data_IF_180177533183
#
_entry.id   IF_180177533183
#
_cell.length_a   1.000
_cell.length_b   1.000
_cell.length_c   1.000
_cell.angle_alpha   90.00
_cell.angle_beta   90.00
_cell.angle_gamma   90.00
#
_symmetry.space_group_name_H-M   'P 1'
#
loop_
_entity.id
_entity.type
_entity.pdbx_description
1 polymer ?
#
# COMPACT_ATOMS: atom_id res chain seq x y z
N UNK A 1 8.80 -46.74 -35.60
CA UNK A 1 7.94 -45.88 -35.43
C UNK A 1 6.71 -46.13 -35.40
N UNK A 2 5.93 -46.14 -34.43
CA UNK A 2 4.65 -46.65 -33.90
C UNK A 2 3.20 -45.48 -34.40
N UNK A 3 2.89 -45.56 -35.83
CA UNK A 3 1.86 -44.51 -36.21
C UNK A 3 0.64 -44.90 -35.17
N UNK A 4 0.20 -44.14 -34.19
CA UNK A 4 -1.04 -44.56 -33.74
C UNK A 4 -1.94 -44.05 -34.56
N UNK A 5 -2.92 -45.43 -35.06
CA UNK A 5 -4.18 -44.84 -35.30
C UNK A 5 -5.17 -44.57 -34.95
N UNK A 6 -5.27 -43.43 -34.13
CA UNK A 6 -7.03 -43.40 -33.20
C UNK A 6 -8.31 -43.17 -34.16
N UNK A 7 -9.10 -44.13 -33.76
CA UNK A 7 -10.20 -43.83 -34.34
C UNK A 7 -10.88 -43.27 -34.09
N UNK A 8 -11.21 -41.90 -35.19
CA UNK A 8 -11.98 -40.86 -35.06
C UNK A 8 -13.33 -40.54 -34.40
N UNK A 9 -13.96 -41.81 -34.07
CA UNK A 9 -14.86 -41.74 -32.92
C UNK A 9 -15.00 -41.79 -31.74
N UNK A 10 -13.46 -42.07 -31.28
CA UNK A 10 -12.63 -42.09 -30.06
C UNK A 10 -12.22 -40.62 -29.66
N UNK A 11 -11.10 -40.13 -30.56
CA UNK A 11 -10.84 -38.60 -30.57
C UNK A 11 -12.09 -37.90 -30.40
N UNK A 12 -13.24 -38.32 -31.28
CA UNK A 12 -14.32 -36.81 -31.04
C UNK A 12 -14.95 -37.22 -29.87
N UNK A 13 -15.36 -38.62 -29.19
CA UNK A 13 -15.79 -38.57 -28.18
C UNK A 13 -14.73 -37.95 -26.77
N UNK A 14 -13.17 -38.22 -27.06
CA UNK A 14 -12.26 -37.74 -25.87
C UNK A 14 -13.03 -36.35 -25.36
N UNK A 15 -12.65 -35.42 -27.12
CA UNK A 15 -12.69 -34.06 -27.32
C UNK A 15 -14.30 -33.69 -26.24
N UNK A 16 -15.14 -34.14 -26.94
CA UNK A 16 -16.52 -33.73 -26.57
C UNK A 16 -16.20 -34.02 -25.02
N UNK A 17 -15.96 -34.60 -24.10
CA UNK A 17 -15.68 -35.11 -23.02
C UNK A 17 -14.78 -34.09 -21.90
N UNK A 18 -13.74 -33.77 -22.89
CA UNK A 18 -12.70 -32.76 -22.28
C UNK A 18 -13.88 -31.24 -22.32
N UNK A 19 -14.34 -31.05 -23.55
CA UNK A 19 -14.98 -29.74 -23.78
C UNK A 19 -16.29 -29.45 -22.30
N UNK A 20 -17.41 -30.82 -22.61
CA UNK A 20 -18.08 -30.68 -20.99
C UNK A 20 -17.16 -30.77 -19.51
N UNK A 21 -15.97 -31.24 -19.40
CA UNK A 21 -15.02 -31.10 -17.91
C UNK A 21 -15.59 -29.54 -17.58
N UNK A 22 -14.95 -28.90 -18.80
CA UNK A 22 -14.80 -27.16 -18.72
C UNK A 22 -16.00 -26.29 -18.74
N UNK A 23 -17.26 -27.08 -19.12
CA UNK A 23 -18.31 -26.21 -18.68
C UNK A 23 -18.84 -26.48 -17.28
N UNK A 24 -18.10 -28.02 -16.34
CA UNK A 24 -18.54 -28.57 -15.14
C UNK A 24 -17.66 -27.69 -14.11
N UNK A 25 -16.63 -27.00 -14.99
CA UNK A 25 -15.88 -26.56 -13.69
C UNK A 25 -16.00 -25.07 -12.98
N UNK A 26 -16.22 -24.77 -11.58
CA UNK A 26 -16.82 -23.81 -11.22
C UNK A 26 -16.11 -22.55 -11.64
N UNK A 27 -16.82 -21.60 -12.13
CA UNK A 27 -15.91 -20.19 -12.58
C UNK A 27 -15.78 -19.72 -10.95
N UNK A 28 -14.08 -19.77 -10.51
CA UNK A 28 -14.10 -19.54 -9.35
C UNK A 28 -14.44 -18.16 -9.95
N UNK A 29 -15.15 -17.54 -8.77
CA UNK A 29 -15.70 -15.87 -8.90
C UNK A 29 -14.63 -15.26 -8.39
N UNK A 30 -13.76 -15.03 -9.03
CA UNK A 30 -12.58 -13.72 -8.17
C UNK A 30 -13.45 -12.63 -7.87
N UNK A 31 -13.65 -12.75 -6.54
CA UNK A 31 -14.12 -11.35 -5.82
C UNK A 31 -13.14 -10.76 -6.06
N UNK A 32 -13.00 -9.25 -6.55
CA UNK A 32 -11.70 -8.22 -6.21
C UNK A 32 -12.63 -7.51 -4.79
N UNK A 33 -11.03 -7.62 -4.25
CA UNK A 33 -11.29 -7.29 -3.01
C UNK A 33 -11.74 -5.75 -2.93
N UNK A 34 -12.83 -5.19 -2.81
CA UNK A 34 -13.54 -3.96 -3.04
C UNK A 34 -13.08 -3.08 -1.53
N UNK A 35 -11.54 -2.99 -1.48
CA UNK A 35 -10.96 -2.49 -0.05
C UNK A 35 -10.56 -1.32 -0.25
N UNK A 36 -11.37 -0.15 0.05
CA UNK A 36 -10.95 1.14 -0.24
C UNK A 36 -10.08 1.99 1.11
N UNK A 37 -10.03 3.42 1.09
CA UNK A 37 -9.69 3.86 1.88
C UNK A 37 -10.02 5.61 1.78
N UNK A 38 -10.32 6.15 2.46
CA UNK A 38 -10.78 7.60 2.74
C UNK A 38 -10.02 8.56 3.80
N UNK A 39 -9.21 9.60 3.20
CA UNK A 39 -8.52 10.77 4.26
C UNK A 39 -9.64 11.59 4.59
N UNK A 40 -10.02 10.92 6.36
CA UNK A 40 -11.28 11.99 6.98
C UNK A 40 -10.56 12.98 7.30
N UNK A 41 -8.79 13.52 8.13
CA UNK A 41 -8.16 14.21 8.13
C UNK A 41 -7.33 14.73 7.87
N UNK A 42 -6.81 15.66 7.72
CA UNK A 42 -5.38 15.95 7.37
C UNK A 42 -4.92 17.79 7.92
N UNK A 43 -4.51 17.85 9.02
CA UNK A 43 -4.47 18.70 9.69
C UNK A 43 -2.49 18.68 9.55
N UNK A 44 -2.46 19.57 9.36
CA UNK A 44 -0.61 20.90 8.92
C UNK A 44 -0.39 22.07 10.13
N UNK A 45 0.34 21.52 10.74
CA UNK A 45 0.88 22.98 11.34
C UNK A 45 2.11 22.68 10.71
N UNK A 46 2.70 24.36 10.72
CA UNK A 46 4.03 24.89 9.92
C UNK A 46 4.33 26.14 11.02
N UNK A 47 5.36 25.82 11.47
CA UNK A 47 6.18 27.01 12.94
C UNK A 47 7.61 27.39 11.97
N UNK A 48 7.53 28.57 11.38
CA UNK A 48 8.77 28.94 10.94
C UNK A 48 9.62 30.18 12.00
N UNK A 49 10.90 29.76 11.83
CA UNK A 49 11.76 29.96 12.88
C UNK A 49 12.64 31.03 12.82
N UNK A 50 13.23 31.55 13.51
CA UNK A 50 13.76 33.40 12.92
C UNK A 50 14.65 33.35 12.32
N UNK A 51 15.77 31.72 11.75
CA UNK A 51 16.42 31.92 10.50
C UNK A 51 15.97 31.75 9.31
N UNK A 52 14.63 31.55 9.18
CA UNK A 52 13.83 31.22 8.05
C UNK A 52 13.58 29.44 8.30
N UNK A 53 13.69 29.11 9.09
CA UNK A 53 13.77 26.89 8.60
C UNK A 53 12.08 27.12 8.83
N UNK A 54 11.51 26.41 8.32
CA UNK A 54 10.14 25.36 8.92
C UNK A 54 10.20 24.07 9.42
N UNK A 55 9.16 24.21 10.76
CA UNK A 55 8.85 23.13 11.15
C UNK A 55 7.62 22.78 10.94
N UNK A 56 7.49 21.57 10.21
CA UNK A 56 6.34 21.12 9.66
C UNK A 56 5.77 19.89 10.53
N UNK A 57 4.61 19.41 10.46
CA UNK A 57 4.22 18.19 11.68
C UNK A 57 2.94 18.24 10.60
N UNK A 58 2.74 16.87 10.45
CA UNK A 58 1.33 16.80 9.51
C UNK A 58 0.86 15.03 10.59
N UNK A 59 -0.87 15.78 10.55
CA UNK A 59 -1.48 14.22 11.22
C UNK A 59 -2.64 13.81 10.47
N UNK A 60 -2.55 12.72 10.16
CA UNK A 60 -3.08 12.65 8.61
C UNK A 60 -4.13 11.20 8.62
N UNK A 61 -5.80 11.60 9.23
CA UNK A 61 -6.43 10.48 9.44
C UNK A 61 -7.09 9.52 8.16
N UNK A 62 -6.58 8.42 8.19
CA UNK A 62 -7.14 7.16 6.87
C UNK A 62 -8.50 6.61 7.86
N UNK A 63 -9.03 6.49 6.92
CA UNK A 63 -10.13 5.47 7.43
C UNK A 63 -10.38 4.39 6.64
N UNK A 64 -10.07 3.04 6.58
CA UNK A 64 -9.79 1.71 5.87
C UNK A 64 -10.87 1.06 6.08
N UNK A 65 -11.42 0.48 5.02
CA UNK A 65 -12.04 -0.57 4.57
C UNK A 65 -11.18 -1.62 3.55
N UNK A 66 -11.33 -2.46 4.26
CA UNK A 66 -10.22 -3.37 3.88
C UNK A 66 -9.21 -3.88 4.44
N UNK A 67 -8.35 -4.81 4.32
CA UNK A 67 -6.68 -5.15 4.65
C UNK A 67 -6.02 -4.28 3.77
N UNK A 68 -5.22 -3.22 4.39
CA UNK A 68 -4.00 -2.49 3.97
C UNK A 68 -2.59 -2.88 5.07
N UNK A 69 -1.25 -2.26 3.86
CA UNK A 69 -0.03 -2.54 4.49
C UNK A 69 0.61 -1.55 4.51
N UNK A 70 -0.25 -0.29 4.83
CA UNK A 70 0.33 1.11 5.15
C UNK A 70 -0.07 2.28 3.94
N UNK A 71 0.92 3.50 3.80
CA UNK A 71 0.72 4.44 2.58
C UNK A 71 2.07 4.78 2.40
N UNK A 72 1.43 5.70 1.44
CA UNK A 72 2.25 6.61 0.38
C UNK A 72 2.49 7.78 0.61
N UNK A 73 3.39 8.59 1.68
CA UNK A 73 3.78 10.19 1.13
C UNK A 73 4.91 10.75 0.66
N UNK A 74 4.54 11.40 -0.52
CA UNK A 74 5.69 12.35 -0.97
C UNK A 74 5.67 13.81 -0.80
N UNK A 75 6.80 13.94 -0.16
CA UNK A 75 7.08 15.50 0.45
C UNK A 75 7.76 16.42 -0.48
N UNK A 76 7.49 17.37 -1.33
CA UNK A 76 7.76 18.45 -2.29
C UNK A 76 8.57 19.47 -1.44
N UNK A 77 10.40 19.16 -1.35
CA UNK A 77 11.12 20.44 -0.61
C UNK A 77 11.76 21.53 -1.62
N UNK A 78 11.15 21.41 -3.09
CA UNK A 78 11.96 21.98 -4.02
C UNK A 78 12.33 23.74 -4.00
N UNK A 79 11.60 24.06 -2.75
CA UNK A 79 11.78 25.56 -2.59
C UNK A 79 13.03 25.40 -0.77
N UNK A 80 12.70 24.51 0.21
CA UNK A 80 13.41 24.89 1.15
C UNK A 80 14.58 23.94 0.66
N UNK A 81 16.05 24.01 1.63
CA UNK A 81 17.16 23.49 0.88
C UNK A 81 17.08 21.77 1.17
N UNK A 82 16.13 21.17 2.00
CA UNK A 82 15.92 19.67 2.54
C UNK A 82 15.02 19.36 3.44
N UNK A 83 15.04 18.57 3.76
CA UNK A 83 14.20 17.64 4.74
C UNK A 83 15.43 17.18 5.89
N UNK A 84 15.26 18.08 7.26
CA UNK A 84 16.30 17.51 8.22
C UNK A 84 14.98 17.06 9.07
N UNK A 85 15.64 16.24 10.60
CA UNK A 85 15.00 15.67 11.54
C UNK A 85 13.71 14.67 11.39
N UNK A 86 13.58 14.20 10.07
CA UNK A 86 11.89 13.49 9.63
C UNK A 86 12.03 12.71 10.62
N UNK A 87 10.87 12.69 11.76
CA UNK A 87 10.10 11.77 12.49
C UNK A 87 8.55 11.01 11.55
N UNK A 88 8.60 9.75 11.70
CA UNK A 88 7.71 9.05 10.92
C UNK A 88 6.91 8.35 12.19
N UNK A 89 5.24 8.41 12.43
CA UNK A 89 4.91 7.90 12.98
C UNK A 89 3.26 7.25 13.12
N UNK A 90 2.80 6.79 14.04
CA UNK A 90 1.31 6.98 14.57
C UNK A 90 0.93 7.02 15.85
N UNK A 91 -0.47 8.07 15.41
CA UNK A 91 -0.41 8.29 16.79
C UNK A 91 -1.77 7.12 17.42
N UNK A 92 -1.20 6.90 18.64
CA UNK A 92 -1.49 5.80 19.42
C UNK A 92 -2.19 6.57 20.74
N UNK A 93 -3.26 6.22 21.42
CA UNK A 93 -3.87 6.58 22.55
C UNK A 93 -3.13 8.11 23.08
N UNK A 94 -3.15 9.25 21.62
CA UNK A 94 -2.46 10.12 22.37
C UNK A 94 -1.19 10.56 22.18
N UNK A 95 -0.19 9.79 21.77
CA UNK A 95 0.90 9.85 21.80
C UNK A 95 1.63 9.30 20.11
N UNK A 96 2.79 9.88 20.31
CA UNK A 96 3.39 9.45 18.56
C UNK A 96 4.14 8.28 18.82
N UNK A 97 3.64 7.40 18.21
CA UNK A 97 4.61 6.03 18.17
C UNK A 97 5.90 6.03 16.67
N UNK A 98 6.90 6.32 17.04
CA UNK A 98 8.08 6.87 16.46
C UNK A 98 8.04 5.23 15.07
N UNK A 99 8.29 5.57 14.02
CA UNK A 99 8.79 4.20 12.95
C UNK A 99 9.95 4.27 12.94
N UNK A 100 11.12 3.40 12.66
CA UNK A 100 12.76 3.28 12.34
C UNK A 100 12.55 3.13 10.91
N UNK A 101 13.09 4.06 10.05
CA UNK A 101 13.88 3.73 8.62
C UNK A 101 14.62 2.64 8.53
N UNK A 102 14.10 1.67 7.83
CA UNK A 102 15.02 0.54 7.50
C UNK A 102 14.15 -0.12 6.25
N UNK A 103 15.29 -0.67 5.35
CA UNK A 103 14.80 -1.08 3.91
C UNK A 103 13.92 -2.96 4.05
N UNK A 104 12.94 -2.78 4.80
CA UNK A 104 12.29 -3.86 5.51
C UNK A 104 10.80 -3.87 5.23
N UNK A 105 10.21 -5.05 5.57
CA UNK A 105 9.00 -5.36 5.90
C UNK A 105 9.04 -5.36 7.42
N UNK A 106 7.49 -4.98 8.06
CA UNK A 106 7.23 -5.35 9.47
C UNK A 106 6.01 -4.01 9.89
N UNK A 107 6.28 -4.09 11.32
CA UNK A 107 5.00 -2.48 11.73
C UNK A 107 6.33 -1.70 12.26
N UNK A 108 5.50 -0.48 12.14
CA UNK A 108 6.64 0.53 12.60
C UNK A 108 7.70 0.59 11.88
N UNK A 109 7.71 0.45 10.34
CA UNK A 109 9.13 0.74 9.46
C UNK A 109 8.83 1.41 8.18
N UNK A 110 9.96 2.60 7.91
CA UNK A 110 9.12 3.05 6.62
C UNK A 110 10.83 3.18 5.79
N UNK A 111 10.40 3.07 4.74
CA UNK A 111 11.73 3.79 3.55
C UNK A 111 11.41 4.90 2.89
N UNK A 112 12.49 5.52 2.91
CA UNK A 112 12.36 6.59 2.41
C UNK A 112 13.52 6.35 1.22
N UNK A 113 13.13 7.12 -0.16
CA UNK A 113 13.36 7.26 -1.43
C UNK A 113 13.48 9.43 -2.12
N UNK A 114 14.72 9.65 -1.85
CA UNK A 114 14.57 10.77 -2.17
C UNK A 114 14.70 10.94 -3.87
N UNK A 115 14.39 11.82 -5.08
CA UNK A 115 14.19 11.58 -6.08
C UNK A 115 13.55 13.50 -6.31
N UNK A 116 14.99 13.67 -6.50
CA UNK A 116 15.55 15.35 -6.99
C UNK A 116 14.86 16.11 -5.61
N UNK A 117 14.00 17.05 -5.55
CA UNK A 117 13.80 17.75 -4.29
C UNK A 117 12.09 17.30 -3.80
N UNK A 118 11.84 15.53 -3.90
CA UNK A 118 10.60 15.15 -3.58
C UNK A 118 11.37 13.91 -2.75
N UNK A 119 11.05 13.79 -1.39
CA UNK A 119 10.81 12.70 -0.71
C UNK A 119 10.19 11.64 -0.50
N UNK A 120 9.98 10.38 -1.25
CA UNK A 120 8.92 9.36 -1.05
C UNK A 120 8.93 8.37 -0.15
N UNK A 121 8.04 8.83 0.74
CA UNK A 121 8.04 7.42 1.71
C UNK A 121 6.91 6.66 1.69
N UNK A 122 7.55 5.14 2.06
CA UNK A 122 6.68 3.81 2.16
C UNK A 122 6.83 3.42 3.36
N UNK A 123 5.64 3.56 4.40
CA UNK A 123 5.47 3.76 5.52
C UNK A 123 4.52 2.44 5.67
N UNK A 124 4.98 1.71 6.59
CA UNK A 124 4.89 -0.08 7.11
C UNK A 124 3.86 -0.13 7.64
N UNK A 125 2.80 -0.35 7.89
CA UNK A 125 1.62 -0.31 9.11
C UNK A 125 0.19 -1.11 8.59
N UNK A 126 0.34 -2.23 9.19
CA UNK A 126 -1.14 -2.83 8.94
C UNK A 126 -2.20 -2.14 9.24
N UNK A 127 -3.00 -2.50 8.62
CA UNK A 127 -4.44 -1.86 9.07
C UNK A 127 -6.15 -2.28 8.31
N UNK A 128 -6.48 -2.95 9.42
CA UNK A 128 -7.82 -3.64 8.96
C UNK A 128 -9.15 -3.00 9.10
N UNK A 129 -10.10 -2.33 8.50
CA UNK A 129 -11.26 -1.82 9.02
C UNK A 129 -11.24 -1.32 10.30
N UNK A 130 -10.37 0.01 10.13
CA UNK A 130 -9.78 1.21 10.97
C UNK A 130 -9.79 2.16 10.85
N UNK A 131 -10.13 3.24 11.62
CA UNK A 131 -9.18 4.52 11.86
C UNK A 131 -7.69 4.45 11.79
N UNK A 132 -7.16 5.03 11.36
CA UNK A 132 -5.60 5.78 12.17
C UNK A 132 -4.88 6.56 11.51
N UNK A 133 -4.07 7.58 12.39
CA UNK A 133 -3.75 8.61 11.67
C UNK A 133 -2.44 8.39 11.70
N UNK A 134 -1.48 8.44 10.66
CA UNK A 134 -0.52 9.06 10.69
C UNK A 134 0.27 10.30 10.66
N UNK A 135 1.47 10.00 11.44
CA UNK A 135 2.07 11.59 12.06
C UNK A 135 3.97 11.40 10.85
N UNK A 136 3.61 12.93 10.56
CA UNK A 136 5.04 12.98 9.71
C UNK A 136 5.14 14.35 10.62
N UNK A 137 6.22 14.81 10.82
CA UNK A 137 7.10 16.09 11.14
C UNK A 137 8.83 15.68 11.42
#
# INVERSE_FOLDING_TARGET
MRRWSMNKHKTLKFIFSVILLIFIMPILSAEASNRYYEVNEFNITVDILENGDAVVMEEITYDFDGDFNGILRAIDYDRPSGIEDLTVGVLENGNIVSFQESGGSGTYVYEREDIGSEAQLRIYEQSSDEEKTFYIG
#
